data_IF_810866574816
#
_entry.id   IF_810866574816
#
_cell.length_a   1.000
_cell.length_b   1.000
_cell.length_c   1.000
_cell.angle_alpha   90.00
_cell.angle_beta   90.00
_cell.angle_gamma   90.00
#
_symmetry.space_group_name_H-M   'P 1'
#
loop_
_entity.id
_entity.type
_entity.pdbx_description
1 polymer ?
#
# COMPACT_ATOMS: atom_id res chain seq x y z
N UNK A 1 -27.60 5.74 2.57
CA UNK A 1 -27.29 4.39 1.62
C UNK A 1 -27.54 4.99 0.59
N UNK A 2 -25.88 4.57 -0.67
CA UNK A 2 -25.99 4.93 -2.16
C UNK A 2 -26.88 3.61 -2.66
N UNK A 3 -27.09 4.23 -3.55
CA UNK A 3 -27.82 3.18 -4.53
C UNK A 3 -26.90 2.06 -4.88
N UNK A 4 -26.79 1.20 -4.98
CA UNK A 4 -26.84 -0.07 -5.71
C UNK A 4 -25.91 -0.07 -7.32
N UNK A 5 -26.94 0.68 -7.99
CA UNK A 5 -26.16 0.86 -9.23
C UNK A 5 -24.99 1.99 -8.83
N UNK A 6 -24.38 2.86 -7.70
CA UNK A 6 -23.46 3.49 -7.80
C UNK A 6 -21.99 2.08 -7.68
N UNK A 7 -22.15 1.46 -7.39
CA UNK A 7 -21.37 0.20 -7.10
C UNK A 7 -21.11 -0.66 -8.23
N UNK A 8 -22.07 -0.75 -9.09
CA UNK A 8 -21.93 -0.97 -10.51
C UNK A 8 -21.45 -0.02 -11.56
N UNK A 9 -21.39 1.11 -11.10
CA UNK A 9 -20.97 2.29 -12.37
C UNK A 9 -19.39 1.83 -11.59
N UNK A 10 -18.89 1.94 -10.41
CA UNK A 10 -17.66 1.85 -10.12
C UNK A 10 -17.13 0.32 -10.91
N UNK A 11 -17.91 -0.32 -10.40
CA UNK A 11 -17.10 -1.71 -11.15
C UNK A 11 -17.26 -1.96 -12.91
N UNK A 12 -17.93 -1.15 -13.68
CA UNK A 12 -17.87 -0.78 -14.83
C UNK A 12 -16.65 -0.01 -15.30
N UNK A 13 -16.47 1.17 -14.52
CA UNK A 13 -15.00 2.13 -14.40
C UNK A 13 -13.88 1.22 -14.75
N UNK A 14 -14.28 0.81 -13.43
CA UNK A 14 -12.72 -0.35 -13.04
C UNK A 14 -12.72 -1.47 -14.10
N UNK A 15 -13.23 -2.06 -15.25
CA UNK A 15 -13.45 -2.85 -15.73
C UNK A 15 -12.90 -1.91 -17.39
N UNK A 16 -13.36 -0.86 -17.42
CA UNK A 16 -13.20 -0.13 -18.39
C UNK A 16 -11.36 -0.03 -17.99
N UNK A 17 -10.95 0.65 -17.52
CA UNK A 17 -10.01 1.17 -16.84
C UNK A 17 -9.04 -0.04 -17.35
N UNK A 18 -9.68 -1.17 -16.34
CA UNK A 18 -8.55 -2.66 -16.83
C UNK A 18 -8.70 -2.93 -18.26
N UNK A 19 -9.73 -2.96 -18.65
CA UNK A 19 -9.49 -3.49 -20.41
C UNK A 19 -8.81 -2.40 -21.32
N UNK A 20 -8.54 -0.68 -21.14
CA UNK A 20 -7.69 -0.21 -21.60
C UNK A 20 -6.23 -0.42 -21.62
N UNK A 21 -5.79 -0.88 -20.24
CA UNK A 21 -4.78 -1.02 -20.10
C UNK A 21 -4.09 -2.80 -20.63
N UNK A 22 -5.12 -3.68 -20.61
CA UNK A 22 -5.02 -4.80 -21.30
C UNK A 22 -4.73 -4.49 -22.44
N UNK A 23 -5.74 -4.02 -23.79
CA UNK A 23 -5.59 -3.69 -25.26
C UNK A 23 -4.44 -2.98 -25.02
N UNK A 24 -3.74 -2.09 -24.39
CA UNK A 24 -2.49 -1.28 -24.82
C UNK A 24 -1.38 -2.30 -24.85
N UNK A 25 -1.24 -3.20 -23.62
CA UNK A 25 -0.40 -3.72 -23.59
C UNK A 25 0.00 -5.36 -24.73
N UNK A 26 -1.22 -5.86 -25.07
CA UNK A 26 -1.64 -6.69 -26.09
C UNK A 26 -0.97 -5.72 -27.61
N UNK A 27 -1.43 -4.34 -27.89
CA UNK A 27 -1.10 -3.97 -28.57
C UNK A 27 0.68 -3.79 -29.32
N UNK A 28 1.14 -3.19 -28.02
CA UNK A 28 2.61 -3.00 -27.57
C UNK A 28 3.24 -4.78 -27.80
N UNK A 29 2.81 -5.58 -27.05
CA UNK A 29 3.48 -6.98 -27.13
C UNK A 29 3.56 -7.62 -29.01
N UNK A 30 2.11 -7.23 -29.58
CA UNK A 30 1.56 -7.67 -31.12
C UNK A 30 2.90 -6.63 -31.95
N UNK A 31 3.14 -5.75 -31.74
CA UNK A 31 3.28 -4.63 -32.87
C UNK A 31 4.88 -4.60 -32.83
N UNK A 32 5.38 -4.72 -32.11
CA UNK A 32 6.90 -4.90 -31.68
C UNK A 32 7.59 -5.57 -32.57
N UNK A 33 9.15 -5.44 -33.17
CA UNK A 33 9.93 -6.42 -33.33
C UNK A 33 10.00 -7.49 -32.50
N UNK A 34 9.75 -8.74 -32.98
CA UNK A 34 10.30 -10.07 -32.48
C UNK A 34 11.60 -10.88 -32.26
N UNK A 35 12.75 -9.91 -31.96
CA UNK A 35 14.04 -10.49 -32.12
C UNK A 35 14.67 -10.55 -30.66
N UNK A 36 15.00 -11.60 -30.22
CA UNK A 36 14.90 -12.06 -28.44
C UNK A 36 16.74 -12.42 -29.38
N UNK A 37 16.99 -11.96 -28.39
CA UNK A 37 19.21 -13.06 -28.35
C UNK A 37 19.36 -12.84 -27.28
N UNK A 38 20.10 -13.83 -26.71
CA UNK A 38 20.35 -14.20 -25.24
C UNK A 38 21.12 -12.40 -24.05
N UNK A 39 22.09 -11.95 -24.76
CA UNK A 39 22.29 -10.41 -24.84
C UNK A 39 21.50 -9.36 -24.31
N UNK A 40 20.32 -9.70 -24.98
CA UNK A 40 19.17 -8.54 -24.89
C UNK A 40 18.25 -9.20 -23.56
N UNK A 41 18.08 -10.25 -23.58
CA UNK A 41 17.27 -11.15 -22.47
C UNK A 41 17.69 -10.48 -21.19
N UNK A 42 19.66 -10.46 -20.87
CA UNK A 42 20.36 -10.61 -19.63
C UNK A 42 20.08 -9.48 -18.58
N UNK A 43 20.04 -10.15 -17.20
CA UNK A 43 19.73 -8.82 -16.58
C UNK A 43 21.00 -7.56 -16.78
N UNK A 44 20.64 -6.36 -16.30
CA UNK A 44 21.21 -4.75 -16.66
C UNK A 44 22.32 -5.03 -15.39
N UNK A 45 23.36 -5.39 -15.73
CA UNK A 45 24.68 -4.71 -14.91
C UNK A 45 25.59 -4.42 -15.65
N UNK A 46 25.55 -3.47 -16.32
CA UNK A 46 26.10 -2.99 -17.07
C UNK A 46 27.56 -3.60 -18.00
N UNK A 47 26.86 -5.21 -18.65
CA UNK A 47 27.78 -6.05 -19.51
C UNK A 47 28.44 -7.12 -18.78
N UNK A 48 28.52 -7.32 -17.72
CA UNK A 48 28.19 -7.96 -16.25
C UNK A 48 27.58 -9.01 -16.25
N UNK A 49 27.70 -10.49 -15.94
CA UNK A 49 26.86 -11.38 -15.29
C UNK A 49 26.36 -10.76 -14.28
N UNK A 50 24.73 -10.50 -13.66
CA UNK A 50 24.63 -9.89 -12.02
C UNK A 50 25.00 -11.46 -11.60
N UNK A 51 26.38 -11.22 -10.86
CA UNK A 51 26.48 -11.72 -9.90
C UNK A 51 25.60 -11.25 -8.21
N UNK A 52 24.98 -12.00 -7.38
CA UNK A 52 25.41 -13.72 -7.10
C UNK A 52 24.43 -13.41 -6.44
N UNK A 53 24.21 -14.44 -4.91
CA UNK A 53 23.74 -14.62 -3.90
C UNK A 53 22.51 -13.60 -3.66
N UNK A 54 21.37 -13.33 -3.55
CA UNK A 54 20.60 -12.27 -3.07
C UNK A 54 20.62 -12.20 -1.51
N UNK A 55 21.92 -11.57 -1.04
CA UNK A 55 21.82 -11.35 0.48
C UNK A 55 20.24 -11.15 0.78
N UNK A 56 19.78 -11.16 2.17
CA UNK A 56 18.52 -11.19 2.78
C UNK A 56 18.19 -9.82 2.57
N UNK A 57 17.26 -9.18 2.34
CA UNK A 57 16.80 -8.09 1.94
C UNK A 57 16.19 -7.06 3.11
N UNK A 58 16.73 -5.75 3.74
CA UNK A 58 17.16 -5.19 5.02
C UNK A 58 15.63 -5.44 5.69
N UNK A 59 15.65 -5.24 7.18
CA UNK A 59 14.87 -5.64 7.45
C UNK A 59 13.70 -4.27 7.55
N UNK A 60 14.43 -3.25 7.69
CA UNK A 60 13.29 -1.81 8.04
C UNK A 60 12.31 -1.89 6.92
N UNK A 61 11.96 -2.61 6.19
CA UNK A 61 10.48 -2.48 5.44
C UNK A 61 9.40 -3.46 6.06
N UNK A 62 10.43 -4.33 6.93
CA UNK A 62 8.82 -5.11 7.18
C UNK A 62 8.62 -4.62 8.59
N UNK A 63 9.19 -3.64 9.03
CA UNK A 63 8.94 -2.48 10.35
C UNK A 63 8.10 -1.74 9.69
N UNK A 64 8.52 -0.81 8.58
CA UNK A 64 7.58 -0.23 7.86
C UNK A 64 6.28 -0.41 7.72
N UNK A 65 5.88 -1.49 7.08
CA UNK A 65 5.08 -2.97 6.47
C UNK A 65 4.07 -3.01 8.30
N UNK A 66 4.60 -3.59 8.88
CA UNK A 66 4.10 -3.88 10.25
C UNK A 66 2.99 -2.63 10.99
N UNK A 67 3.86 -1.29 11.36
CA UNK A 67 3.91 -0.30 11.89
C UNK A 67 2.70 0.13 10.98
N UNK A 68 2.43 0.04 9.42
CA UNK A 68 1.71 0.87 8.48
C UNK A 68 -0.10 -0.01 9.01
N UNK A 69 0.31 -1.93 8.85
CA UNK A 69 -0.47 -2.38 9.29
C UNK A 69 -1.61 -1.97 10.47
N UNK A 70 -0.73 -1.81 11.57
CA UNK A 70 -1.06 -1.22 13.03
C UNK A 70 -2.25 -0.01 12.93
N UNK A 71 -1.32 1.41 12.25
CA UNK A 71 -1.75 2.43 12.22
C UNK A 71 -2.80 2.80 11.25
N UNK A 72 -3.04 1.71 9.82
CA UNK A 72 -4.31 1.00 8.86
C UNK A 72 -5.52 0.87 9.97
N UNK A 73 -5.24 0.29 10.42
CA UNK A 73 -6.26 -0.58 11.52
C UNK A 73 -6.64 0.25 12.91
N UNK A 74 -5.84 1.37 13.03
CA UNK A 74 -6.23 2.23 14.11
C UNK A 74 -7.19 3.26 13.53
N UNK A 75 -7.12 3.68 12.03
CA UNK A 75 -7.81 4.66 11.22
C UNK A 75 -9.21 4.01 11.09
N UNK A 76 -9.16 2.81 10.29
CA UNK A 76 -10.41 1.78 10.59
C UNK A 76 -11.25 1.78 11.95
N UNK A 77 -11.05 1.83 12.94
CA UNK A 77 -11.08 2.48 14.07
C UNK A 77 -11.69 3.60 14.27
N UNK A 78 -11.21 4.83 13.65
CA UNK A 78 -11.33 6.15 14.02
C UNK A 78 -12.45 6.37 13.36
N UNK A 79 -12.68 5.96 11.94
CA UNK A 79 -13.69 6.07 10.82
C UNK A 79 -15.48 6.26 11.50
N UNK A 80 -15.80 4.87 12.32
CA UNK A 80 -17.00 5.08 13.14
C UNK A 80 -17.47 6.56 13.66
N UNK A 81 -15.84 6.66 14.56
CA UNK A 81 -16.44 7.72 14.84
C UNK A 81 -16.87 9.14 14.48
N UNK A 82 -15.55 9.10 13.44
CA UNK A 82 -15.48 10.66 12.97
C UNK A 82 -17.04 10.98 11.84
N UNK A 83 -17.64 10.09 11.29
CA UNK A 83 -19.00 10.02 10.52
C UNK A 83 -20.07 9.93 12.13
N UNK A 84 -19.75 9.41 12.99
CA UNK A 84 -21.08 9.82 14.42
C UNK A 84 -20.84 10.56 14.99
N UNK A 85 -19.54 11.34 15.52
CA UNK A 85 -19.30 11.80 16.49
C UNK A 85 -20.37 12.84 17.18
N UNK A 86 -21.33 13.51 16.07
CA UNK A 86 -21.82 14.18 17.47
C UNK A 86 -23.23 13.70 17.96
N UNK A 87 -23.33 12.23 17.78
CA UNK A 87 -24.10 11.57 18.18
C UNK A 87 -23.25 10.71 19.33
N UNK A 88 -22.38 10.57 19.35
CA UNK A 88 -21.59 9.82 20.58
C UNK A 88 -21.23 10.84 21.49
N UNK A 89 -21.11 12.25 21.66
CA UNK A 89 -20.80 12.87 22.39
C UNK A 89 -19.56 13.57 23.01
N UNK A 90 -19.37 13.89 24.36
CA UNK A 90 -18.36 13.66 24.94
C UNK A 90 -17.99 12.66 25.50
N UNK A 91 -18.43 11.09 25.60
CA UNK A 91 -18.19 9.63 25.75
C UNK A 91 -17.44 9.46 24.88
N UNK A 92 -17.73 9.72 23.60
CA UNK A 92 -17.05 8.61 22.43
C UNK A 92 -15.55 9.44 22.17
N UNK A 93 -15.99 11.23 22.36
CA UNK A 93 -14.82 12.14 22.42
C UNK A 93 -13.59 11.29 23.00
N UNK A 94 -13.56 11.15 24.40
CA UNK A 94 -13.19 10.80 25.53
C UNK A 94 -12.61 9.22 24.54
N UNK A 95 -13.05 8.27 24.96
CA UNK A 95 -13.04 7.10 24.64
C UNK A 95 -12.20 7.18 23.36
N UNK A 96 -12.57 7.59 22.50
CA UNK A 96 -11.51 7.69 21.07
C UNK A 96 -10.76 8.39 20.76
N UNK A 97 -10.53 9.57 21.85
CA UNK A 97 -8.92 10.04 22.16
C UNK A 97 -7.81 9.50 23.29
N UNK A 98 -8.65 8.61 24.11
CA UNK A 98 -8.11 7.48 25.05
C UNK A 98 -7.04 6.42 23.93
N UNK A 99 -7.85 5.82 23.20
CA UNK A 99 -7.66 5.03 22.29
C UNK A 99 -6.70 5.29 21.58
N UNK A 100 -6.52 6.92 20.68
CA UNK A 100 -5.67 7.14 20.06
C UNK A 100 -4.50 7.51 20.82
N UNK A 101 -4.80 7.79 22.15
CA UNK A 101 -3.36 8.50 22.70
C UNK A 101 -2.66 6.98 22.95
N UNK A 102 -3.05 5.69 23.82
CA UNK A 102 -2.91 4.57 23.70
C UNK A 102 -1.46 4.56 22.63
N UNK A 103 -2.10 4.51 21.20
CA UNK A 103 -1.71 3.80 19.80
C UNK A 103 -0.63 4.58 19.88
N UNK A 104 -0.55 5.81 19.65
CA UNK A 104 0.05 7.18 19.16
C UNK A 104 1.67 6.85 20.38
N UNK A 105 1.53 6.33 22.00
CA UNK A 105 2.50 6.24 23.15
C UNK A 105 3.22 5.13 22.34
N UNK A 106 2.62 4.08 21.84
CA UNK A 106 3.77 2.83 21.34
C UNK A 106 4.37 3.11 19.79
N UNK A 107 3.90 4.07 19.52
CA UNK A 107 4.31 4.66 18.05
C UNK A 107 5.52 5.76 18.53
N UNK A 108 5.59 6.68 19.34
CA UNK A 108 6.44 7.41 20.10
C UNK A 108 7.49 6.75 20.76
N UNK A 109 7.30 5.24 21.81
CA UNK A 109 8.32 4.80 21.79
C UNK A 109 8.92 3.88 20.66
N UNK A 110 8.57 3.38 19.67
CA UNK A 110 8.96 2.88 18.61
C UNK A 110 10.14 3.92 17.78
N UNK A 111 9.63 5.53 17.74
CA UNK A 111 10.61 6.33 17.36
C UNK A 111 11.71 6.40 17.70
N UNK A 112 11.68 6.61 19.51
CA UNK A 112 12.53 7.03 20.33
C UNK A 112 13.81 6.08 20.27
N UNK A 113 13.15 4.29 20.15
CA UNK A 113 14.10 3.15 20.44
C UNK A 113 14.88 3.43 18.22
N UNK A 114 14.43 4.02 17.35
CA UNK A 114 15.31 4.46 16.11
C UNK A 114 14.92 2.98 15.35
N UNK A 115 13.44 2.25 15.70
CA UNK A 115 13.33 1.17 14.49
C UNK A 115 12.95 1.33 13.22
N UNK A 116 13.01 2.93 12.85
CA UNK A 116 12.45 3.56 11.99
C UNK A 116 13.38 4.21 11.21
N UNK A 117 14.86 3.43 11.40
CA UNK A 117 16.03 4.31 10.77
C UNK A 117 16.35 3.65 9.46
N UNK A 118 17.01 4.49 8.50
CA UNK A 118 17.10 3.94 6.75
C UNK A 118 18.55 4.01 6.70
N UNK A 119 19.60 3.76 7.50
CA UNK A 119 20.81 3.98 7.60
C UNK A 119 21.26 2.41 7.31
#
# INVERSE_FOLDING_TARGET
MQATTEYINILIYLGIAAGIGVVMLAMGAMLGPKKPSPTKLMPYESGNDPAGEVHRLPVHFYVVAMLFIIFDVEVAFLWPYAVNAGKLGIAGFWAVTTFTLIVLAGFVYEWKKGVMKWD
#
